data_IF_599820221363
#
_entry.id   IF_599820221363
#
_cell.length_a   1.000
_cell.length_b   1.000
_cell.length_c   1.000
_cell.angle_alpha   90.00
_cell.angle_beta   90.00
_cell.angle_gamma   90.00
#
_symmetry.space_group_name_H-M   'P 1'
#
loop_
_entity.id
_entity.type
_entity.pdbx_description
1 polymer ?
#
# COMPACT_ATOMS: atom_id res chain seq x y z
N UNK A 1 12.53 -11.81 19.53
CA UNK A 1 11.81 -12.39 18.96
C UNK A 1 11.48 -11.61 17.93
N UNK A 2 12.03 -12.00 17.02
CA UNK A 2 12.13 -11.77 15.24
C UNK A 2 11.27 -12.05 14.33
N UNK A 3 10.46 -10.65 13.91
CA UNK A 3 8.94 -11.43 13.68
C UNK A 3 9.61 -11.74 11.80
N UNK A 4 8.84 -13.56 11.94
CA UNK A 4 9.31 -14.13 10.57
C UNK A 4 8.44 -13.70 9.52
N UNK A 5 7.48 -12.61 9.59
CA UNK A 5 6.30 -12.59 8.65
C UNK A 5 6.45 -11.62 7.27
N UNK A 6 7.20 -12.62 6.44
CA UNK A 6 7.51 -12.20 4.87
C UNK A 6 5.81 -12.37 4.34
N UNK A 7 5.32 -11.21 4.36
CA UNK A 7 3.92 -11.35 3.27
C UNK A 7 3.74 -12.07 1.89
N UNK A 8 4.87 -11.98 1.33
CA UNK A 8 5.50 -12.40 0.28
C UNK A 8 6.62 -13.12 0.16
N UNK A 9 6.60 -14.81 -0.22
CA UNK A 9 7.87 -15.71 0.53
C UNK A 9 9.02 -15.58 -0.61
N UNK A 10 9.01 -15.28 -1.91
CA UNK A 10 10.09 -14.54 -3.13
C UNK A 10 9.57 -13.63 -3.83
N UNK A 11 10.40 -12.69 -4.41
CA UNK A 11 9.93 -12.17 -5.92
C UNK A 11 10.78 -12.50 -6.94
N UNK A 12 10.49 -12.35 -8.23
CA UNK A 12 10.22 -12.84 -9.45
C UNK A 12 10.57 -11.31 -10.18
N UNK A 13 11.42 -11.50 -11.02
CA UNK A 13 12.12 -10.21 -12.07
C UNK A 13 12.55 -10.86 -13.35
N UNK A 14 12.56 -10.08 -14.46
CA UNK A 14 12.64 -10.38 -15.48
C UNK A 14 13.81 -10.07 -16.36
N UNK A 15 15.32 -10.88 -15.97
CA UNK A 15 16.85 -10.29 -15.72
C UNK A 15 17.14 -10.28 -16.97
N UNK A 16 16.82 -10.53 -18.01
CA UNK A 16 16.95 -10.69 -19.59
C UNK A 16 16.34 -8.71 -19.62
N UNK A 17 15.46 -7.97 -19.35
CA UNK A 17 15.06 -7.05 -19.46
C UNK A 17 16.21 -5.78 -19.21
N UNK A 18 16.13 -4.50 -19.00
CA UNK A 18 16.89 -3.32 -18.96
C UNK A 18 16.68 -3.29 -17.67
N UNK A 19 17.56 -2.19 -16.66
CA UNK A 19 17.11 -2.22 -15.66
C UNK A 19 16.50 -3.30 -14.44
N UNK A 20 16.90 -4.18 -14.69
CA UNK A 20 16.60 -5.45 -13.69
C UNK A 20 16.39 -4.80 -12.51
N UNK A 21 17.69 -4.92 -12.01
CA UNK A 21 17.10 -4.77 -10.79
C UNK A 21 16.67 -3.32 -10.09
N UNK A 22 16.26 -2.48 -10.90
CA UNK A 22 14.99 -1.75 -11.00
C UNK A 22 13.67 -2.27 -10.50
N UNK A 23 13.36 -3.16 -11.32
CA UNK A 23 12.11 -4.07 -11.48
C UNK A 23 12.38 -4.70 -10.22
N UNK A 24 13.29 -5.43 -9.38
CA UNK A 24 13.40 -6.03 -8.79
C UNK A 24 12.82 -4.61 -7.03
N UNK A 25 13.62 -3.77 -7.51
CA UNK A 25 13.29 -2.98 -6.43
C UNK A 25 11.62 -2.10 -6.35
N UNK A 26 11.18 -2.30 -7.63
CA UNK A 26 9.86 -1.57 -8.11
C UNK A 26 8.88 -2.89 -7.11
N UNK A 27 9.06 -4.13 -7.27
CA UNK A 27 8.25 -5.51 -6.99
C UNK A 27 8.43 -5.35 -5.13
N UNK A 28 9.64 -4.79 -4.15
CA UNK A 28 10.23 -4.70 -3.10
C UNK A 28 9.15 -3.66 -2.75
N UNK A 29 9.15 -2.40 -3.00
CA UNK A 29 8.71 -1.20 -2.93
C UNK A 29 7.02 -1.37 -3.00
N UNK A 30 6.47 -2.06 -4.01
CA UNK A 30 4.66 -2.14 -4.19
C UNK A 30 4.58 -3.16 -2.95
N UNK A 31 5.14 -4.35 -2.97
CA UNK A 31 4.98 -5.23 -2.28
C UNK A 31 4.76 -4.26 -0.43
N UNK A 32 5.90 -3.71 0.16
CA UNK A 32 6.39 -2.85 0.90
C UNK A 32 5.16 -2.13 1.46
N UNK A 33 4.21 -1.27 0.12
CA UNK A 33 3.06 -0.30 0.37
C UNK A 33 2.16 -1.21 0.72
N UNK A 34 1.54 -2.78 0.60
CA UNK A 34 0.35 -3.30 0.88
C UNK A 34 1.06 -4.11 1.83
N UNK A 35 2.09 -4.43 2.54
CA UNK A 35 1.79 -5.15 3.98
C UNK A 35 0.66 -5.13 4.77
N UNK A 36 0.88 -3.49 5.34
CA UNK A 36 -0.41 -3.45 6.33
C UNK A 36 -1.50 -3.91 6.05
N UNK A 37 -1.97 -3.64 4.97
CA UNK A 37 -3.44 -4.23 4.49
C UNK A 37 -3.52 -6.24 4.50
N UNK A 38 -2.24 -6.97 3.94
CA UNK A 38 -2.45 -8.02 4.02
C UNK A 38 -1.93 -8.69 5.48
N UNK A 39 -1.37 -7.64 6.49
CA UNK A 39 -1.35 -8.36 7.92
C UNK A 39 -2.83 -7.80 8.51
N UNK A 40 -3.48 -6.71 8.36
CA UNK A 40 -4.43 -6.71 8.33
C UNK A 40 -5.89 -8.09 8.17
N UNK A 41 -5.67 -8.46 7.40
CA UNK A 41 -6.38 -9.95 6.88
C UNK A 41 -5.78 -10.94 6.62
N UNK A 42 -4.68 -11.02 7.30
CA UNK A 42 -3.88 -12.40 7.50
C UNK A 42 -3.38 -13.22 6.28
N UNK A 43 -3.09 -12.00 5.28
CA UNK A 43 -2.87 -12.91 3.89
C UNK A 43 -1.61 -13.02 3.36
N UNK A 44 -0.97 -14.03 2.82
CA UNK A 44 0.40 -14.46 2.20
C UNK A 44 0.38 -15.15 1.52
N UNK A 45 1.06 -14.34 0.51
CA UNK A 45 1.13 -14.67 -0.83
C UNK A 45 2.35 -15.64 -1.23
N UNK A 46 2.96 -16.64 -1.78
CA UNK A 46 4.20 -17.06 -2.40
C UNK A 46 5.28 -16.40 -3.16
N UNK A 47 4.48 -15.96 -4.16
CA UNK A 47 6.22 -15.31 -5.35
C UNK A 47 4.84 -13.95 -5.97
N UNK A 48 5.46 -12.89 -5.56
CA UNK A 48 4.95 -11.60 -6.80
C UNK A 48 6.37 -11.50 -7.79
N UNK A 49 5.62 -11.23 -8.82
CA UNK A 49 6.37 -11.47 -9.58
C UNK A 49 6.12 -10.47 -10.99
N UNK A 50 7.31 -9.98 -11.59
CA UNK A 50 6.91 -9.03 -12.77
C UNK A 50 6.86 -10.23 -14.08
N UNK A 51 6.04 -9.50 -14.98
CA UNK A 51 5.84 -10.02 -16.49
C UNK A 51 5.37 -9.52 -17.49
N UNK A 52 5.71 -9.41 -18.57
CA UNK A 52 5.98 -8.29 -19.78
C UNK A 52 5.14 -9.10 -20.95
N UNK A 53 3.95 -9.23 -20.44
CA UNK A 53 2.94 -10.12 -21.92
C UNK A 53 2.76 -9.14 -23.44
N UNK A 54 2.45 -9.63 -24.14
CA UNK A 54 2.45 -9.37 -25.81
C UNK A 54 1.05 -8.50 -25.44
N UNK A 55 0.02 -9.09 -25.12
CA UNK A 55 -0.84 -8.13 -24.62
C UNK A 55 -1.42 -7.16 -23.89
N UNK A 56 -1.21 -5.93 -24.68
CA UNK A 56 -1.15 -4.54 -23.90
C UNK A 56 -2.05 -4.11 -23.05
N UNK A 57 -3.15 -4.25 -23.04
CA UNK A 57 -3.97 -4.06 -21.63
C UNK A 57 -3.74 -4.90 -20.47
N UNK A 58 -3.25 -6.50 -20.68
CA UNK A 58 -2.67 -6.85 -19.40
C UNK A 58 -1.92 -6.47 -18.47
N UNK A 59 -2.37 -5.97 -16.94
CA UNK A 59 -1.62 -5.47 -16.15
C UNK A 59 -1.05 -6.49 -15.01
N UNK A 60 -2.00 -7.43 -14.68
CA UNK A 60 -1.95 -8.29 -13.38
C UNK A 60 -3.25 -9.10 -13.32
N UNK A 61 -2.17 -10.60 -12.97
CA UNK A 61 -3.11 -11.67 -12.60
C UNK A 61 -2.46 -12.40 -11.28
N UNK A 62 -3.24 -12.61 -10.64
CA UNK A 62 -3.24 -13.51 -9.47
C UNK A 62 -3.63 -15.34 -9.60
N UNK A 63 -2.89 -15.71 -9.53
CA UNK A 63 -2.94 -17.47 -9.63
C UNK A 63 -3.10 -18.34 -8.41
N UNK A 64 -4.08 -19.17 -8.31
CA UNK A 64 -4.35 -20.09 -7.02
C UNK A 64 -4.93 -19.01 -5.84
N UNK A 65 -5.39 -17.52 -6.15
CA UNK A 65 -5.25 -17.07 -4.95
C UNK A 65 -4.18 -16.45 -4.55
N UNK A 66 -3.49 -17.26 -3.62
CA UNK A 66 -1.98 -17.17 -3.00
C UNK A 66 -1.11 -17.48 -3.24
N UNK A 67 -0.99 -18.07 -3.97
CA UNK A 67 0.20 -19.36 -5.00
C UNK A 67 1.19 -18.06 -5.35
N UNK A 68 0.72 -17.25 -6.49
CA UNK A 68 1.39 -16.03 -7.24
C UNK A 68 1.18 -15.18 -7.77
N UNK A 69 1.22 -13.70 -7.62
CA UNK A 69 0.46 -12.75 -8.47
C UNK A 69 2.13 -12.39 -9.46
N UNK A 70 1.43 -12.07 -10.75
CA UNK A 70 2.40 -11.60 -11.58
C UNK A 70 2.10 -9.79 -11.94
N UNK A 71 2.45 -8.90 -12.05
CA UNK A 71 2.31 -7.74 -12.39
C UNK A 71 3.44 -6.83 -13.88
N UNK A 72 2.68 -6.02 -14.26
CA UNK A 72 3.19 -5.77 -15.37
C UNK A 72 3.93 -4.47 -14.46
N UNK A 73 5.22 -4.09 -14.60
CA UNK A 73 5.80 -3.21 -14.24
C UNK A 73 6.27 -2.40 -15.11
N UNK A 74 6.36 -2.48 -16.50
CA UNK A 74 6.72 -1.80 -17.88
C UNK A 74 5.69 -1.49 -18.65
N UNK A 75 6.04 -0.13 -19.63
CA UNK A 75 5.33 -0.51 -20.86
C UNK A 75 4.90 -1.58 -21.74
N UNK A 76 4.35 -1.47 -22.41
CA UNK A 76 4.18 -2.99 -23.35
C UNK A 76 4.99 -2.32 -24.14
N UNK A 77 5.29 -0.91 -24.90
CA UNK A 77 5.64 -0.93 -26.36
C UNK A 77 7.01 -0.31 -25.99
N UNK A 78 8.06 -0.06 -24.65
CA UNK A 78 9.11 0.09 -24.30
C UNK A 78 9.26 0.15 -22.94
N UNK A 79 10.19 -1.39 -22.77
CA UNK A 79 10.45 -2.59 -21.36
C UNK A 79 11.64 -1.54 -20.93
N UNK A 80 11.90 -0.30 -21.54
CA UNK A 80 13.03 0.76 -20.82
C UNK A 80 11.91 1.72 -19.70
N UNK A 81 11.31 1.55 -19.71
CA UNK A 81 10.20 2.75 -19.35
C UNK A 81 9.32 1.86 -18.01
N UNK A 82 9.23 2.26 -16.95
CA UNK A 82 8.41 1.89 -15.79
C UNK A 82 6.88 2.67 -15.98
N UNK A 83 5.79 1.90 -15.42
CA UNK A 83 4.90 2.58 -15.36
C UNK A 83 4.76 3.30 -13.66
N UNK A 84 3.97 3.76 -13.23
CA UNK A 84 4.36 4.62 -12.19
C UNK A 84 3.77 3.81 -10.81
N UNK A 85 4.42 4.50 -9.61
CA UNK A 85 4.51 3.12 -8.26
C UNK A 85 2.79 3.05 -8.11
N UNK A 86 2.66 4.53 -8.26
CA UNK A 86 0.50 4.53 -7.94
C UNK A 86 -0.36 3.23 -8.47
N UNK A 87 0.78 2.93 -10.17
CA UNK A 87 -0.31 2.26 -11.10
C UNK A 87 0.02 0.78 -10.38
N UNK A 88 1.24 0.29 -10.33
CA UNK A 88 1.69 -0.95 -9.83
C UNK A 88 1.03 -1.14 -8.42
N UNK A 89 1.49 -0.13 -7.78
CA UNK A 89 0.41 -0.70 -6.39
C UNK A 89 -0.93 -1.00 -6.41
N UNK A 90 -1.44 0.15 -7.31
CA UNK A 90 -3.05 0.08 -7.57
C UNK A 90 -3.35 -1.71 -8.21
N UNK A 91 -2.59 -1.52 -9.02
CA UNK A 91 -2.77 -3.15 -9.95
C UNK A 91 -2.42 -4.55 -8.57
N UNK A 92 -1.61 -4.41 -7.51
CA UNK A 92 -1.34 -5.32 -7.00
C UNK A 92 -2.53 -5.32 -5.89
N UNK A 93 -2.96 -3.92 -5.54
CA UNK A 93 -4.45 -4.07 -4.76
C UNK A 93 -5.94 -5.01 -5.29
N UNK A 94 -5.83 -4.69 -6.47
CA UNK A 94 -6.76 -5.39 -7.45
C UNK A 94 -6.38 -6.93 -7.18
N UNK A 95 -5.22 -7.08 -7.48
CA UNK A 95 -5.17 -8.61 -7.53
C UNK A 95 -5.23 -9.33 -6.19
N UNK A 96 -4.67 -8.69 -5.13
CA UNK A 96 -4.93 -9.31 -3.68
C UNK A 96 -6.63 -9.41 -3.37
N UNK A 97 -7.43 -8.37 -3.79
CA UNK A 97 -9.31 -8.63 -3.82
C UNK A 97 -9.12 -10.19 -4.74
N UNK A 98 -8.51 -10.51 -5.66
CA UNK A 98 -8.71 -11.54 -6.02
C UNK A 98 -8.38 -12.88 -5.18
N UNK A 99 -7.79 -12.88 -3.77
CA UNK A 99 -7.89 -13.56 -2.76
C UNK A 99 -9.00 -14.05 -2.18
N UNK A 100 -9.58 -13.37 -2.02
CA UNK A 100 -11.29 -13.37 -1.80
C UNK A 100 -12.30 -13.52 -2.64
N UNK A 101 -12.24 -12.82 -3.98
CA UNK A 101 -13.52 -13.09 -4.66
C UNK A 101 -12.56 -12.84 -6.48
N UNK A 102 -13.42 -14.53 -6.85
CA UNK A 102 -12.78 -14.32 -8.21
C UNK A 102 -13.33 -13.21 -9.55
N UNK A 103 -14.85 -13.36 -9.54
CA UNK A 103 -14.67 -12.68 -10.38
C UNK A 103 -15.21 -10.83 -10.12
N UNK A 104 -15.21 -9.75 -10.78
CA UNK A 104 -15.23 -8.59 -10.93
C UNK A 104 -16.85 -8.52 -10.44
N UNK A 105 -17.59 -8.54 -9.41
CA UNK A 105 -18.73 -8.21 -8.93
C UNK A 105 -18.75 -7.00 -8.13
N UNK A 106 -19.65 -6.64 -7.75
CA UNK A 106 -20.03 -5.84 -6.71
C UNK A 106 -18.97 -5.83 -5.57
N UNK A 107 -19.32 -7.39 -5.15
CA UNK A 107 -18.11 -7.45 -3.57
C UNK A 107 -16.90 -7.38 -3.89
N UNK A 108 -16.16 -7.80 -5.16
CA UNK A 108 -15.08 -7.45 -5.53
C UNK A 108 -14.31 -5.84 -5.75
N UNK A 109 -15.50 -5.41 -6.01
CA UNK A 109 -15.21 -3.97 -6.25
C UNK A 109 -15.45 -3.49 -4.71
N UNK A 110 -15.78 -3.65 -3.96
CA UNK A 110 -15.94 -2.89 -2.69
C UNK A 110 -15.18 -3.23 -2.22
N UNK A 111 -14.38 -4.63 -1.86
CA UNK A 111 -13.00 -4.99 -1.17
C UNK A 111 -11.59 -4.10 -1.83
N UNK A 112 -11.69 -3.99 -3.28
CA UNK A 112 -10.60 -3.39 -4.04
C UNK A 112 -10.86 -1.59 -3.44
N UNK A 113 -11.85 -0.81 -3.44
CA UNK A 113 -12.13 0.44 -2.83
C UNK A 113 -11.92 0.34 -1.82
N UNK A 114 -11.85 -0.57 -0.42
CA UNK A 114 -11.72 -0.76 0.89
C UNK A 114 -10.23 -0.59 0.93
N UNK A 115 -9.38 -1.27 0.28
CA UNK A 115 -8.02 -1.74 0.34
C UNK A 115 -7.39 -0.34 -0.46
N UNK A 116 -7.92 0.39 -1.26
CA UNK A 116 -7.51 1.78 -2.16
C UNK A 116 -7.92 3.07 -0.72
N UNK A 117 -9.00 3.13 -0.17
CA UNK A 117 -8.81 4.33 0.92
C UNK A 117 -7.83 3.93 2.19
N UNK A 118 -8.05 2.60 1.99
CA UNK A 118 -6.66 1.74 3.46
C UNK A 118 -5.50 2.31 3.24
N UNK A 119 -5.09 1.96 1.86
CA UNK A 119 -4.20 2.48 1.01
C UNK A 119 -3.56 4.34 1.10
N UNK A 120 -4.61 5.07 0.73
CA UNK A 120 -4.45 6.42 0.74
C UNK A 120 -4.50 6.88 2.56
N UNK A 121 -5.12 6.23 3.07
CA UNK A 121 -4.97 6.95 4.80
C UNK A 121 -3.35 6.39 5.07
N UNK A 122 -3.06 5.79 4.82
CA UNK A 122 -1.61 5.67 5.01
C UNK A 122 -0.55 6.62 4.49
N UNK A 123 -0.69 6.41 3.04
CA UNK A 123 0.05 7.70 2.33
C UNK A 123 -0.04 9.41 2.97
N UNK A 124 -0.96 9.50 3.32
CA UNK A 124 -2.28 10.64 4.19
C UNK A 124 -1.32 10.74 5.20
N UNK A 125 -1.05 9.51 6.40
CA UNK A 125 -0.22 9.60 7.57
C UNK A 125 1.43 9.61 7.08
N UNK A 126 1.89 9.20 6.04
CA UNK A 126 3.15 9.68 5.31
C UNK A 126 3.99 8.00 5.45
N UNK A 127 2.93 7.40 5.84
CA UNK A 127 3.72 5.84 5.40
C UNK A 127 3.54 5.44 3.46
N UNK A 128 5.11 5.41 3.11
CA UNK A 128 5.57 5.54 2.12
C UNK A 128 5.59 3.61 1.54
N UNK A 129 5.75 3.03 2.65
CA UNK A 129 6.03 1.33 2.64
C UNK A 129 7.25 1.71 3.42
N UNK A 130 7.95 -0.13 3.89
CA UNK A 130 8.66 -0.08 4.64
C UNK A 130 10.51 0.37 4.46
N UNK A 131 10.81 1.07 5.11
CA UNK A 131 12.21 1.31 4.76
C UNK A 131 12.42 2.25 3.69
N UNK A 132 13.57 3.30 4.58
CA UNK A 132 14.63 3.76 2.84
C UNK A 132 15.30 2.27 2.32
N UNK A 133 14.27 1.86 1.30
CA UNK A 133 15.29 0.96 0.26
C UNK A 133 16.14 1.14 -0.51
N UNK A 134 16.62 2.78 -0.53
CA UNK A 134 17.76 3.39 -0.46
C UNK A 134 19.03 3.00 0.43
N UNK A 135 19.96 2.63 -0.39
CA UNK A 135 21.28 2.54 0.51
C UNK A 135 21.32 3.60 2.16
N UNK A 136 21.32 3.12 2.97
CA UNK A 136 21.37 4.09 4.15
C UNK A 136 22.87 4.63 4.16
N UNK A 137 22.88 5.71 3.68
CA UNK A 137 24.02 6.41 4.05
C UNK A 137 23.90 6.70 5.70
N UNK A 138 24.68 6.57 6.97
CA UNK A 138 24.98 6.90 7.75
C UNK A 138 24.81 8.31 8.24
N UNK A 139 23.88 9.20 8.18
CA UNK A 139 24.04 10.61 8.94
C UNK A 139 24.22 10.40 10.12
N UNK A 140 25.67 10.49 10.89
CA UNK A 140 26.18 11.22 12.07
C UNK A 140 26.30 9.56 12.76
N UNK A 141 27.79 9.58 13.05
CA UNK A 141 27.70 8.69 14.21
C UNK A 141 29.15 9.26 14.88
N UNK A 142 29.45 10.62 14.81
CA UNK A 142 30.94 11.42 15.59
C UNK A 142 30.07 11.95 16.32
N UNK A 143 30.54 11.29 18.03
CA UNK A 143 30.28 11.73 18.62
C UNK A 143 31.12 13.53 18.80
N UNK A 144 29.99 13.96 18.26
CA UNK A 144 30.29 15.72 18.50
C UNK A 144 29.93 16.26 20.23
N UNK A 145 31.55 16.46 20.61
CA UNK A 145 30.82 17.37 21.76
C UNK A 145 30.07 18.46 21.63
N UNK A 146 29.13 18.36 23.01
CA UNK A 146 28.12 19.44 23.19
C UNK A 146 27.80 20.70 22.65
N UNK A 147 29.56 21.50 23.04
CA UNK A 147 29.77 22.75 22.74
C UNK A 147 30.19 23.11 21.27
N UNK A 148 30.42 21.94 20.10
CA UNK A 148 30.19 21.93 18.98
C UNK A 148 29.07 21.36 18.48
N UNK A 149 28.34 20.96 19.11
CA UNK A 149 26.70 20.76 18.97
C UNK A 149 25.78 21.84 18.78
N UNK A 150 25.92 22.85 20.08
CA UNK A 150 25.62 23.57 20.32
C UNK A 150 25.72 24.64 19.33
N UNK A 151 27.09 24.94 18.98
CA UNK A 151 27.51 25.86 18.13
C UNK A 151 27.48 25.77 16.71
N UNK A 152 27.07 24.72 16.43
CA UNK A 152 26.60 24.28 14.73
C UNK A 152 25.02 24.90 14.94
N UNK A 153 23.82 24.01 16.08
CA UNK A 153 22.58 24.25 16.10
C UNK A 153 22.72 25.93 15.76
N UNK A 154 23.44 27.31 16.29
CA UNK A 154 23.11 28.15 16.41
C UNK A 154 23.83 28.72 14.87
N UNK A 155 24.72 28.06 14.40
CA UNK A 155 24.57 28.38 13.00
C UNK A 155 23.69 27.98 11.92
N UNK A 156 23.06 27.16 12.37
CA UNK A 156 21.28 26.61 11.28
C UNK A 156 20.86 27.21 12.11
N UNK A 157 20.41 27.88 12.73
CA UNK A 157 19.45 29.03 13.47
C UNK A 157 19.57 30.07 13.10
N UNK A 158 20.81 30.74 12.78
CA UNK A 158 21.04 32.19 12.40
C UNK A 158 20.98 32.07 10.30
N UNK A 159 21.12 30.51 10.01
CA UNK A 159 20.96 30.85 8.38
C UNK A 159 19.46 30.86 7.82
N UNK A 160 18.90 29.74 9.24
CA UNK A 160 17.16 30.12 8.74
C UNK A 160 16.79 31.52 9.16
N UNK A 161 17.24 32.16 10.12
CA UNK A 161 16.79 33.74 10.57
C UNK A 161 17.14 34.23 8.96
N UNK A 162 18.54 34.09 8.79
CA UNK A 162 18.51 34.96 7.40
C UNK A 162 17.75 34.35 6.24
N UNK A 163 17.28 33.77 6.07
CA UNK A 163 16.73 32.81 4.98
C UNK A 163 15.19 33.13 5.52
N UNK A 164 14.54 34.12 5.74
CA UNK A 164 13.09 34.59 6.37
C UNK A 164 12.62 35.60 5.35
N UNK A 165 13.21 35.99 4.66
CA UNK A 165 13.00 37.32 4.00
C UNK A 165 12.20 37.51 2.51
N UNK A 166 12.57 35.82 2.15
CA UNK A 166 12.32 35.41 0.67
C UNK A 166 11.44 34.59 0.51
N UNK A 167 10.66 33.27 1.53
CA UNK A 167 9.85 32.66 0.81
C UNK A 167 8.71 32.54 2.54
N UNK A 168 8.38 33.23 3.08
CA UNK A 168 7.50 32.87 4.23
C UNK A 168 6.03 32.67 4.20
N UNK A 169 5.81 31.47 3.31
CA UNK A 169 5.14 31.11 3.48
C UNK A 169 5.06 29.73 3.72
N UNK A 170 4.37 29.65 4.56
CA UNK A 170 4.17 27.69 5.43
C UNK A 170 3.87 26.67 4.21
N UNK A 171 4.89 25.92 3.61
CA UNK A 171 4.70 24.70 2.81
C UNK A 171 4.01 23.76 3.11
N UNK A 172 2.54 23.17 2.71
CA UNK A 172 1.87 22.42 3.42
C UNK A 172 2.63 21.16 2.33
N UNK A 173 3.43 20.25 3.23
CA UNK A 173 4.14 19.24 2.61
C UNK A 173 2.44 17.97 2.63
N UNK A 174 2.31 17.67 1.00
CA UNK A 174 1.01 17.15 1.13
C UNK A 174 -0.59 17.75 0.66
N UNK A 175 -1.13 16.70 -0.53
CA UNK A 175 -1.91 17.62 -0.89
C UNK A 175 -1.48 18.99 -2.15
N UNK A 176 -1.72 18.06 -3.67
CA UNK A 176 -1.56 19.08 -4.00
C UNK A 176 -2.64 19.93 -4.17
N UNK A 177 -2.61 21.32 -3.83
CA UNK A 177 -3.92 22.50 -4.25
C UNK A 177 -4.55 21.67 -5.19
N UNK A 178 -5.58 22.07 -5.52
CA UNK A 178 -6.18 22.04 -6.95
C UNK A 178 -5.93 23.57 -7.28
N UNK A 179 -5.02 23.15 -8.28
CA UNK A 179 -4.28 24.49 -8.85
C UNK A 179 -5.14 25.11 -9.48
N UNK A 180 -4.81 26.34 -9.31
CA UNK A 180 -6.19 27.08 -10.00
C UNK A 180 -5.59 27.02 -11.47
N UNK A 181 -7.04 26.58 -11.76
CA UNK A 181 -7.43 25.70 -13.40
C UNK A 181 -7.26 24.27 -13.26
N UNK A 182 -7.34 23.40 -12.49
CA UNK A 182 -7.65 21.83 -12.35
C UNK A 182 -9.03 21.30 -12.53
N UNK A 183 -9.54 21.10 -13.60
CA UNK A 183 -10.94 20.75 -14.10
C UNK A 183 -11.33 19.56 -12.90
N UNK A 184 -11.96 19.48 -12.20
CA UNK A 184 -12.14 18.31 -11.54
C UNK A 184 -12.84 17.48 -11.71
N UNK A 185 -13.70 17.69 -13.15
CA UNK A 185 -14.16 16.65 -13.89
C UNK A 185 -13.25 16.04 -14.83
N UNK A 186 -11.99 16.42 -15.09
CA UNK A 186 -10.56 15.93 -15.76
C UNK A 186 -10.19 15.28 -14.56
N UNK A 187 -10.20 15.20 -13.29
CA UNK A 187 -9.59 14.26 -12.12
C UNK A 187 -10.33 12.83 -11.86
N UNK A 188 -11.49 13.36 -12.21
CA UNK A 188 -12.65 12.27 -11.45
C UNK A 188 -12.73 11.41 -13.14
N UNK A 189 -12.58 11.86 -14.32
CA UNK A 189 -12.57 10.99 -15.40
C UNK A 189 -11.03 9.96 -15.53
N UNK A 190 -9.95 10.88 -15.16
CA UNK A 190 -8.93 10.26 -15.00
C UNK A 190 -8.79 8.98 -14.30
N UNK A 191 -9.06 9.31 -12.75
CA UNK A 191 -9.25 8.11 -12.14
C UNK A 191 -10.24 6.94 -12.55
N UNK A 192 -11.63 7.06 -13.18
CA UNK A 192 -12.48 6.05 -13.57
C UNK A 192 -11.79 5.65 -14.65
N UNK A 193 -11.25 6.15 -15.56
CA UNK A 193 -10.41 5.71 -16.85
C UNK A 193 -9.28 4.50 -16.20
N UNK A 194 -8.61 5.09 -15.46
CA UNK A 194 -7.76 4.34 -14.46
C UNK A 194 -8.14 3.08 -14.08
N UNK A 195 -9.10 3.01 -13.30
CA UNK A 195 -10.16 2.15 -12.78
C UNK A 195 -10.72 1.02 -13.87
N UNK A 196 -11.30 1.36 -14.99
CA UNK A 196 -11.75 0.89 -16.07
C UNK A 196 -9.92 0.07 -16.85
N UNK A 197 -9.48 0.21 -16.89
CA UNK A 197 -8.13 0.02 -17.63
C UNK A 197 -7.26 -0.89 -16.78
N UNK A 198 -7.59 -1.14 -15.17
CA UNK A 198 -6.94 -2.21 -14.50
C UNK A 198 -7.84 -3.22 -14.52
N UNK A 199 -9.49 -2.86 -14.83
CA UNK A 199 -10.34 -4.27 -14.70
C UNK A 199 -10.46 -5.02 -15.94
N UNK A 200 -10.44 -4.48 -17.19
CA UNK A 200 -9.95 -4.58 -18.52
C UNK A 200 -8.37 -5.30 -18.26
N UNK A 201 -7.84 -5.09 -18.09
CA UNK A 201 -6.48 -5.50 -17.77
C UNK A 201 -6.19 -6.64 -16.94
N UNK A 202 -6.87 -7.40 -16.32
CA UNK A 202 -6.58 -8.25 -15.40
C UNK A 202 -7.02 -9.78 -16.25
N UNK A 203 -6.39 -10.69 -16.24
CA UNK A 203 -6.31 -12.05 -16.78
C UNK A 203 -6.57 -13.39 -15.64
N UNK A 204 -6.92 -12.21 -14.50
CA UNK A 204 -7.29 -13.49 -13.32
C UNK A 204 -8.70 -14.55 -13.31
N UNK A 205 -9.08 -15.83 -13.43
CA UNK A 205 -9.42 -16.77 -13.89
C UNK A 205 -9.70 -16.81 -15.21
N UNK A 206 -9.04 -16.44 -16.26
CA UNK A 206 -9.01 -16.34 -17.38
C UNK A 206 -8.36 -17.96 -18.06
N UNK A 207 -8.95 -17.87 -19.34
CA UNK A 207 -8.26 -19.63 -19.60
C UNK A 207 -6.54 -19.46 -20.17
N UNK A 208 -5.97 -18.21 -20.66
CA UNK A 208 -4.98 -17.43 -20.87
C UNK A 208 -3.81 -17.86 -19.71
N UNK A 209 -3.78 -17.56 -18.50
CA UNK A 209 -3.70 -17.21 -17.44
C UNK A 209 -2.13 -18.47 -17.13
N UNK A 210 -2.40 -19.66 -17.78
CA UNK A 210 -1.85 -20.75 -17.75
C UNK A 210 -0.77 -21.20 -18.65
N UNK A 211 -1.08 -20.46 -19.45
CA UNK A 211 0.24 -19.67 -20.62
C UNK A 211 1.28 -18.60 -19.95
N UNK A 212 0.62 -17.54 -19.66
CA UNK A 212 1.38 -16.30 -19.20
C UNK A 212 2.25 -16.87 -17.54
N UNK A 213 1.55 -17.73 -16.78
CA UNK A 213 2.29 -18.31 -15.93
C UNK A 213 3.64 -19.04 -16.38
N UNK A 214 3.54 -19.86 -17.19
CA UNK A 214 4.89 -20.83 -18.17
C UNK A 214 5.59 -20.06 -18.71
N UNK A 215 4.99 -18.99 -19.28
CA UNK A 215 6.11 -18.00 -19.60
C UNK A 215 7.00 -17.18 -18.78
N UNK A 216 6.34 -16.58 -18.07
CA UNK A 216 6.77 -16.13 -16.85
C UNK A 216 8.18 -16.83 -15.64
N UNK A 217 7.87 -18.27 -15.43
CA UNK A 217 8.72 -19.03 -14.94
C UNK A 217 9.92 -19.03 -15.81
N UNK A 218 9.53 -19.28 -17.37
CA UNK A 218 10.87 -19.31 -18.00
C UNK A 218 11.99 -18.65 -18.12
N UNK A 219 11.07 -16.95 -17.90
CA UNK A 219 12.31 -16.16 -18.17
C UNK A 219 12.42 -15.06 -16.68
N UNK A 220 11.97 -15.82 -15.63
CA UNK A 220 12.09 -14.93 -14.07
C UNK A 220 12.92 -15.33 -13.50
N UNK A 221 13.87 -14.42 -13.01
CA UNK A 221 14.39 -14.88 -12.17
C UNK A 221 14.68 -14.93 -10.57
N UNK A 222 14.52 -15.72 -9.97
CA UNK A 222 13.70 -15.77 -8.62
C UNK A 222 14.96 -15.42 -7.08
N UNK A 223 14.51 -14.33 -6.38
CA UNK A 223 15.35 -13.91 -5.53
C UNK A 223 14.15 -14.27 -4.19
N UNK A 224 14.75 -14.84 -2.65
CA UNK A 224 13.89 -14.96 -2.01
C UNK A 224 13.98 -13.08 -1.00
N UNK A 225 12.97 -13.45 -0.23
CA UNK A 225 12.81 -12.58 0.26
C UNK A 225 13.73 -12.39 1.89
N UNK A 226 14.87 -11.58 1.72
CA UNK A 226 15.56 -11.93 2.64
C UNK A 226 15.40 -11.11 4.24
N UNK A 227 15.01 -11.67 5.15
CA UNK A 227 14.83 -11.15 6.51
C UNK A 227 15.31 -10.02 6.78
N UNK A 228 14.84 -8.87 6.60
CA UNK A 228 15.62 -7.58 6.93
C UNK A 228 14.77 -7.00 8.09
N UNK A 229 15.03 -7.46 9.70
CA UNK A 229 14.22 -6.70 10.77
C UNK A 229 15.04 -6.19 11.99
N UNK A 230 14.28 -4.69 12.43
CA UNK A 230 14.41 -4.52 13.46
C UNK A 230 14.13 -3.76 14.03
N UNK A 231 13.41 -2.08 13.28
CA UNK A 231 12.78 -1.17 13.48
C UNK A 231 11.38 -1.41 12.94
N UNK A 232 11.20 -2.26 12.85
CA UNK A 232 9.25 -2.19 12.13
C UNK A 232 8.43 -2.83 12.40
N UNK A 233 8.68 -3.21 13.87
CA UNK A 233 7.91 -4.02 15.01
C UNK A 233 7.32 -2.61 15.37
N UNK A 234 8.10 -1.38 15.97
CA UNK A 234 7.45 -0.53 16.22
C UNK A 234 6.84 0.70 15.67
N UNK A 235 7.03 0.16 14.19
CA UNK A 235 6.01 1.22 13.26
C UNK A 235 4.90 0.41 12.67
N UNK A 236 5.29 -1.20 12.73
CA UNK A 236 3.81 -1.99 12.59
C UNK A 236 2.72 -1.72 13.48
N UNK A 237 3.43 -1.97 14.85
CA UNK A 237 2.18 -1.76 16.11
C UNK A 237 1.75 0.08 16.27
N UNK A 238 2.87 0.60 16.16
CA UNK A 238 2.15 1.94 15.80
C UNK A 238 0.77 2.64 15.09
N UNK A 239 1.26 1.71 13.91
CA UNK A 239 0.16 1.59 12.63
C UNK A 239 -0.88 0.95 13.19
N UNK A 240 -0.70 -0.05 13.39
CA UNK A 240 -2.27 -1.05 14.11
C UNK A 240 -2.83 -0.32 15.05
N UNK A 241 -2.41 0.32 15.98
CA UNK A 241 -3.13 0.79 16.98
C UNK A 241 -3.59 2.22 16.19
N UNK A 242 -3.27 2.85 15.46
CA UNK A 242 -3.98 4.06 14.39
C UNK A 242 -5.07 3.70 14.08
N UNK A 243 -4.89 2.59 13.44
CA UNK A 243 -6.08 2.04 12.33
C UNK A 243 -6.69 1.54 13.20
N UNK A 244 -6.95 0.90 14.50
CA UNK A 244 -7.94 0.72 15.66
C UNK A 244 -8.31 1.69 15.99
N UNK A 245 -7.73 2.82 16.30
CA UNK A 245 -8.67 3.60 16.51
C UNK A 245 -9.38 4.24 15.63
N UNK A 246 -9.11 4.74 14.70
CA UNK A 246 -9.58 5.02 13.03
C UNK A 246 -10.82 4.55 13.39
N UNK A 247 -11.00 3.00 13.45
CA UNK A 247 -12.13 2.10 13.58
C UNK A 247 -13.25 2.24 13.95
N UNK A 248 -12.52 2.72 15.40
CA UNK A 248 -13.16 2.52 16.92
C UNK A 248 -13.87 4.09 16.53
N UNK A 249 -13.49 5.04 16.33
CA UNK A 249 -14.04 6.47 16.02
C UNK A 249 -15.25 6.30 14.59
N UNK A 250 -15.00 5.81 13.82
CA UNK A 250 -15.69 5.39 12.98
C UNK A 250 -16.83 4.90 13.25
N UNK A 251 -16.79 3.52 14.11
CA UNK A 251 -18.02 2.86 14.87
C UNK A 251 -18.50 3.91 15.82
N UNK A 252 -17.85 4.86 16.77
CA UNK A 252 -18.44 5.88 17.50
C UNK A 252 -19.48 6.49 16.81
N UNK A 253 -18.59 7.34 15.67
CA UNK A 253 -19.39 8.15 14.97
C UNK A 253 -20.85 7.61 14.42
N UNK A 254 -20.62 6.25 13.69
CA UNK A 254 -21.79 5.38 12.98
C UNK A 254 -22.90 5.48 14.55
N UNK A 255 -22.44 5.98 15.61
CA UNK A 255 -22.96 5.53 16.88
C UNK A 255 -24.01 4.43 17.12
N UNK A 256 -23.91 3.78 17.94
CA UNK A 256 -25.14 2.66 18.72
C UNK A 256 -26.59 2.96 18.11
N UNK A 257 -26.97 1.97 17.81
CA UNK A 257 -28.26 2.02 17.70
C UNK A 257 -29.34 2.79 18.71
N UNK A 258 -29.54 3.74 18.20
CA UNK A 258 -30.46 4.74 19.18
C UNK A 258 -31.80 4.03 18.51
N UNK A 259 -32.67 2.98 18.82
CA UNK A 259 -33.50 2.20 18.99
C UNK A 259 -33.54 1.70 20.31
N UNK A 260 -34.56 1.73 21.18
CA UNK A 260 -35.07 1.33 22.29
C UNK A 260 -35.34 -0.01 22.47
N UNK A 261 -34.75 -0.54 22.05
CA UNK A 261 -34.97 -2.10 21.53
C UNK A 261 -33.84 -2.68 21.28
N UNK A 262 -32.32 -3.10 22.02
CA UNK A 262 -31.47 -3.82 21.31
C UNK A 262 -30.80 -4.68 22.41
N UNK A 263 -29.93 -5.59 21.94
CA UNK A 263 -29.06 -6.10 23.03
C UNK A 263 -28.05 -5.21 23.81
N UNK A 264 -27.62 -4.77 25.07
CA UNK A 264 -26.62 -4.01 25.73
C UNK A 264 -26.25 -5.36 26.26
N UNK A 265 -24.42 -4.92 25.84
CA UNK A 265 -23.36 -5.92 26.80
C UNK A 265 -23.13 -5.54 28.74
N UNK A 266 -23.18 -6.47 28.88
CA UNK A 266 -22.96 -6.66 30.14
C UNK A 266 -21.23 -7.20 31.23
N UNK A 267 -20.52 -6.34 31.68
CA UNK A 267 -19.38 -7.45 32.21
C UNK A 267 -19.46 -8.62 33.18
N UNK A 268 -20.73 -8.81 33.29
CA UNK A 268 -20.44 -9.97 34.05
C UNK A 268 -21.48 -11.09 33.48
N UNK A 269 -22.09 -10.70 33.05
CA UNK A 269 -22.77 -11.68 31.84
C UNK A 269 -23.14 -11.66 30.39
N UNK A 270 -22.35 -10.78 29.97
CA UNK A 270 -22.33 -10.83 28.51
C UNK A 270 -23.29 -9.77 27.74
N UNK A 271 -23.88 -10.37 26.25
CA UNK A 271 -25.13 -9.45 25.91
C UNK A 271 -26.25 -9.85 26.02
N UNK A 272 -26.78 -9.08 27.06
CA UNK A 272 -28.33 -9.12 27.12
C UNK A 272 -29.34 -8.13 26.32
N UNK A 273 -30.75 -9.02 26.31
CA UNK A 273 -31.49 -8.54 25.40
C UNK A 273 -32.36 -7.05 27.04
N UNK A 274 -32.41 -5.98 26.66
CA UNK A 274 -33.11 -4.86 27.40
C UNK A 274 -34.41 -4.84 26.97
N UNK A 275 -35.06 -5.67 27.79
CA UNK A 275 -36.46 -4.78 27.78
C UNK A 275 -37.04 -3.96 28.38
N UNK A 276 -37.75 -2.83 27.15
CA UNK A 276 -38.28 -1.64 27.48
C UNK A 276 -39.34 -1.72 28.16
N UNK A 277 -39.45 -1.58 29.60
CA UNK A 277 -40.83 -2.01 30.55
C UNK A 277 -41.82 -0.78 29.88
N UNK A 278 -42.41 -0.89 29.59
CA UNK A 278 -43.59 -0.15 29.22
C UNK A 278 -44.75 0.81 30.28
N UNK A 279 -44.39 2.10 30.27
CA UNK A 279 -45.43 3.00 31.43
C UNK A 279 -46.53 2.65 31.07
N UNK A 280 -47.62 2.74 31.12
CA UNK A 280 -48.69 2.52 31.54
C UNK A 280 -48.98 4.20 31.34
#
# INVERSE_FOLDING_TARGET
MREIDAHFDAYEHLKHLPRDGEALHMLRKAASMVKPMMRKRGWKVGTLAEFLPDEPQLLGLNINRTERILIRLRYHHDSRQFLSMEQITDTLLHELSHIVFGPHNADFNNLWNELRDEHQSLLMKGYSGEGFLSQGQKLGGRRIPVDEMRRAARTAAEKRKATDNLNAGGHRLGGAPAGRGVDMRKVISDAATRRTSITEGCASGSAQAGNLVQQQEQEGFRTAAEQNDGNDEAIARALQDLLYEEEMLRLEELGAPTGGGGLAWDRQNGLQRVIGVKLE
#
